data_IF_560679453763
#
_entry.id   IF_560679453763
#
_cell.length_a   1.000
_cell.length_b   1.000
_cell.length_c   1.000
_cell.angle_alpha   90.00
_cell.angle_beta   90.00
_cell.angle_gamma   90.00
#
_symmetry.space_group_name_H-M   'P 1'
#
loop_
_entity.id
_entity.type
_entity.pdbx_description
1 polymer ?
#
# COMPACT_ATOMS: atom_id res chain seq x y z
N UNK A 1 34.11 2.43 -6.07
CA UNK A 1 33.08 2.76 -5.36
C UNK A 1 31.60 2.44 -6.09
N UNK A 2 31.21 1.76 -5.73
CA UNK A 2 29.97 1.54 -6.35
C UNK A 2 28.60 2.47 -6.75
N UNK A 3 28.85 2.52 -8.07
CA UNK A 3 27.65 3.46 -8.75
C UNK A 3 26.17 2.88 -8.19
N UNK A 4 25.52 3.20 -7.27
CA UNK A 4 24.24 2.98 -7.65
C UNK A 4 23.74 4.03 -8.13
N UNK A 5 23.43 3.64 -9.76
CA UNK A 5 22.92 4.67 -11.14
C UNK A 5 21.53 5.36 -10.63
N UNK A 6 22.06 6.83 -11.07
CA UNK A 6 20.67 7.69 -10.51
C UNK A 6 19.52 7.00 -10.87
N UNK A 7 19.45 5.99 -11.66
CA UNK A 7 18.03 4.93 -11.81
C UNK A 7 17.67 4.42 -11.13
N UNK A 8 18.48 3.34 -9.89
CA UNK A 8 17.99 2.86 -8.82
C UNK A 8 17.55 3.46 -7.70
N UNK A 9 18.61 4.83 -7.65
CA UNK A 9 17.80 5.61 -6.61
C UNK A 9 16.44 6.21 -6.77
N UNK A 10 16.39 6.68 -8.08
CA UNK A 10 14.59 6.93 -8.64
C UNK A 10 13.95 6.08 -8.36
N UNK A 11 14.00 4.78 -8.86
CA UNK A 11 12.96 3.72 -8.60
C UNK A 11 13.11 3.49 -6.80
N UNK A 12 13.88 2.96 -6.36
CA UNK A 12 13.72 3.56 -4.74
C UNK A 12 13.21 4.26 -3.71
N UNK A 13 13.94 5.43 -4.24
CA UNK A 13 12.54 6.87 -3.86
C UNK A 13 11.15 6.74 -4.08
N UNK A 14 10.65 6.33 -5.63
CA UNK A 14 9.40 6.23 -6.43
C UNK A 14 8.60 5.05 -5.39
N UNK A 15 9.21 3.89 -5.34
CA UNK A 15 8.60 2.94 -4.64
C UNK A 15 8.42 3.00 -3.14
N UNK A 16 8.99 4.11 -2.28
CA UNK A 16 9.66 4.15 -0.95
C UNK A 16 8.20 4.94 -0.80
N UNK A 17 8.49 6.52 -0.86
CA UNK A 17 7.42 7.73 -1.51
C UNK A 17 6.14 6.62 -1.79
N UNK A 18 5.68 6.25 -2.86
CA UNK A 18 4.23 5.48 -3.12
C UNK A 18 3.94 4.63 -1.92
N UNK A 19 4.92 4.04 -1.91
CA UNK A 19 4.03 2.70 -0.84
C UNK A 19 3.58 3.30 0.71
N UNK A 20 4.35 4.24 1.10
CA UNK A 20 4.55 5.01 2.22
C UNK A 20 3.21 5.71 2.44
N UNK A 21 2.88 6.32 1.24
CA UNK A 21 1.50 7.64 0.90
C UNK A 21 0.04 5.82 0.82
N UNK A 22 0.60 5.16 0.24
CA UNK A 22 -0.67 4.02 0.45
C UNK A 22 -1.03 3.33 1.71
N UNK A 23 -0.03 3.45 2.68
CA UNK A 23 0.06 2.56 3.94
C UNK A 23 -0.41 3.67 4.97
N UNK A 24 -0.22 5.31 4.11
CA UNK A 24 -0.81 6.09 5.29
C UNK A 24 -2.50 6.25 5.22
N UNK A 25 -2.46 5.98 4.02
CA UNK A 25 -3.74 5.69 4.01
C UNK A 25 -5.05 4.58 4.44
N UNK A 26 -4.23 3.92 4.22
CA UNK A 26 -4.72 2.84 4.82
C UNK A 26 -4.95 2.57 6.49
N UNK A 27 -3.77 3.54 7.33
CA UNK A 27 -3.53 3.69 8.66
C UNK A 27 -4.69 4.77 8.78
N UNK A 28 -4.84 5.73 8.18
CA UNK A 28 -6.10 6.94 8.18
C UNK A 28 -7.16 5.68 8.26
N UNK A 29 -7.70 5.40 7.31
CA UNK A 29 -8.64 4.39 7.24
C UNK A 29 -9.12 3.40 8.56
N UNK A 30 -8.07 2.20 9.35
CA UNK A 30 -8.05 1.90 10.11
C UNK A 30 -8.53 3.04 11.23
N UNK A 31 -8.06 4.08 11.57
CA UNK A 31 -8.15 4.83 12.78
C UNK A 31 -9.56 5.50 12.37
N UNK A 32 -9.80 5.97 11.27
CA UNK A 32 -11.38 6.51 11.04
C UNK A 32 -12.55 5.85 11.30
N UNK A 33 -12.13 4.40 10.86
CA UNK A 33 -13.12 3.38 11.30
C UNK A 33 -13.71 2.89 12.41
N UNK A 34 -12.58 2.96 13.22
CA UNK A 34 -12.54 2.82 14.90
C UNK A 34 -12.86 3.42 15.74
N UNK A 35 -12.86 5.11 15.02
CA UNK A 35 -13.19 5.92 15.95
C UNK A 35 -15.00 6.73 15.66
N UNK A 36 -15.59 6.19 14.32
CA UNK A 36 -16.68 6.28 14.20
C UNK A 36 -17.34 5.36 14.44
N UNK A 37 -16.90 4.29 15.28
CA UNK A 37 -18.08 3.29 15.73
C UNK A 37 -18.44 2.58 14.76
N UNK A 38 -18.03 2.48 13.00
CA UNK A 38 -18.65 1.55 12.20
C UNK A 38 -18.80 0.38 12.79
N UNK A 39 -19.90 -0.24 12.96
CA UNK A 39 -20.57 -1.29 13.72
C UNK A 39 -19.82 -2.45 13.61
N UNK A 40 -20.44 -3.41 13.68
CA UNK A 40 -20.02 -4.97 13.22
C UNK A 40 -19.70 -4.95 11.87
N UNK A 41 -20.48 -4.22 11.17
CA UNK A 41 -20.82 -4.56 9.55
C UNK A 41 -19.59 -3.76 9.10
N UNK A 42 -19.50 -2.59 9.54
CA UNK A 42 -18.08 -1.22 9.49
C UNK A 42 -17.04 -2.24 9.20
N UNK A 43 -16.46 -2.97 10.72
CA UNK A 43 -14.97 -3.42 10.57
C UNK A 43 -15.35 -4.54 9.60
N UNK A 44 -15.95 -5.35 9.46
CA UNK A 44 -16.23 -6.33 8.26
C UNK A 44 -16.01 -5.96 6.66
N UNK A 45 -16.49 -4.65 6.27
CA UNK A 45 -16.32 -3.96 5.16
C UNK A 45 -14.95 -3.89 4.85
N UNK A 46 -13.86 -3.34 6.29
CA UNK A 46 -13.11 -2.85 5.95
C UNK A 46 -11.68 -3.59 5.96
N UNK A 47 -12.35 -4.61 6.82
CA UNK A 47 -11.54 -6.14 6.49
C UNK A 47 -11.26 -7.01 5.32
N UNK A 48 -12.92 -6.55 4.50
CA UNK A 48 -12.73 -7.05 3.16
C UNK A 48 -12.29 -5.77 1.93
N UNK A 49 -12.36 -4.86 2.19
CA UNK A 49 -11.44 -3.61 1.28
C UNK A 49 -10.03 -3.62 1.66
N UNK A 50 -9.40 -4.02 2.98
CA UNK A 50 -8.31 -3.97 2.95
C UNK A 50 -7.34 -4.97 2.70
N UNK A 51 -8.44 -6.38 3.23
CA UNK A 51 -8.25 -7.67 1.75
C UNK A 51 -7.85 -7.29 0.10
N UNK A 52 -8.84 -6.77 -0.24
CA UNK A 52 -8.57 -6.36 -1.38
C UNK A 52 -7.69 -5.43 -2.13
N UNK A 53 -7.43 -4.51 -1.31
CA UNK A 53 -5.95 -3.17 -1.35
C UNK A 53 -5.03 -4.21 -1.28
N UNK A 54 -4.76 -4.43 -0.28
CA UNK A 54 -3.19 -5.17 0.06
C UNK A 54 -2.79 -5.79 -1.71
N UNK A 55 -4.15 -6.95 -1.56
CA UNK A 55 -4.26 -7.96 -2.99
C UNK A 55 -4.06 -7.36 -4.26
N UNK A 56 -4.82 -6.29 -4.25
CA UNK A 56 -4.49 -5.32 -5.75
C UNK A 56 -2.74 -4.67 -5.98
N UNK A 57 -2.20 -4.69 -4.82
CA UNK A 57 -0.95 -3.59 -4.57
C UNK A 57 -0.29 -5.10 -4.71
N UNK A 58 -0.56 -5.89 -3.64
CA UNK A 58 0.57 -7.54 -4.06
C UNK A 58 0.26 -7.76 -5.55
N UNK A 59 -0.86 -7.55 -6.43
CA UNK A 59 -0.92 -8.31 -7.30
C UNK A 59 0.07 -7.42 -8.74
N UNK A 60 -0.10 -5.91 -8.65
CA UNK A 60 0.57 -5.04 -9.27
C UNK A 60 2.40 -5.28 -9.31
N UNK A 61 2.41 -5.34 -8.16
CA UNK A 61 3.86 -5.58 -7.72
C UNK A 61 5.14 -6.29 -8.64
N UNK A 62 3.67 -7.95 -8.15
CA UNK A 62 4.19 -9.35 -8.83
C UNK A 62 4.10 -9.16 -10.39
N UNK A 63 3.33 -8.21 -10.90
CA UNK A 63 2.95 -8.09 -12.39
C UNK A 63 4.54 -7.29 -12.81
N UNK A 64 4.57 -6.25 -11.99
CA UNK A 64 5.74 -5.20 -12.26
C UNK A 64 7.31 -6.23 -12.02
N UNK A 65 6.77 -7.28 -10.96
CA UNK A 65 8.34 -7.53 -10.76
C UNK A 65 8.61 -8.92 -12.28
N UNK A 66 7.54 -9.37 -12.89
CA UNK A 66 7.56 -10.49 -14.02
C UNK A 66 7.26 -9.78 -15.13
N UNK A 67 6.98 -8.21 -15.81
CA UNK A 67 6.94 -7.89 -16.67
C UNK A 67 8.39 -6.80 -16.56
N UNK A 68 9.42 -6.76 -15.96
CA UNK A 68 10.71 -5.64 -15.86
C UNK A 68 11.35 -6.73 -16.13
#
# INVERSE_FOLDING_TARGET
MPTITIQQFEQVSLIVCCSFLMLFMLFVLYRLSKDSNAGKYGMFVIFFALSLGIFGFAMKSIIHLYLI
#
